data_IF_109925856632
#
_entry.id   IF_109925856632
#
_cell.length_a   1.000
_cell.length_b   1.000
_cell.length_c   1.000
_cell.angle_alpha   90.00
_cell.angle_beta   90.00
_cell.angle_gamma   90.00
#
_symmetry.space_group_name_H-M   'P 1'
#
loop_
_entity.id
_entity.type
_entity.pdbx_description
1 polymer ?
#
# COMPACT_ATOMS: atom_id res chain seq x y z
N UNK A 1 -0.14 -25.32 -4.47
CA UNK A 1 -1.11 -25.19 -3.10
C UNK A 1 -1.80 -23.95 -3.49
N UNK A 2 -2.98 -24.08 -4.89
CA UNK A 2 -3.82 -22.75 -4.76
C UNK A 2 -5.19 -22.77 -4.19
N UNK A 3 -5.07 -22.43 -2.61
CA UNK A 3 -6.53 -21.67 -2.60
C UNK A 3 -6.70 -20.39 -3.45
N UNK A 4 -7.45 -20.46 -4.19
CA UNK A 4 -7.89 -19.38 -4.62
C UNK A 4 -8.76 -18.54 -3.81
N UNK A 5 -8.35 -18.15 -2.70
CA UNK A 5 -9.21 -17.12 -1.69
C UNK A 5 -10.14 -16.07 -2.45
N UNK A 6 -11.42 -16.31 -2.30
CA UNK A 6 -12.55 -15.65 -2.90
C UNK A 6 -12.13 -14.02 -2.28
N UNK A 7 -12.36 -12.48 -3.46
CA UNK A 7 -12.13 -11.56 -2.72
C UNK A 7 -13.05 -11.11 -1.88
N UNK A 8 -12.93 -10.48 -1.11
CA UNK A 8 -13.82 -9.77 0.03
C UNK A 8 -14.76 -9.33 -0.64
N UNK A 9 -15.78 -9.03 -0.18
CA UNK A 9 -17.00 -8.10 -0.68
C UNK A 9 -16.97 -6.84 0.91
N UNK A 10 -17.54 -5.77 0.27
CA UNK A 10 -18.00 -4.61 1.50
C UNK A 10 -18.51 -5.47 2.06
N UNK A 11 -19.46 -5.90 1.95
CA UNK A 11 -20.41 -6.71 3.36
C UNK A 11 -19.70 -7.34 4.22
N UNK A 12 -18.71 -8.65 3.34
CA UNK A 12 -18.04 -9.22 4.46
C UNK A 12 -16.89 -8.33 5.21
N UNK A 13 -16.33 -7.30 4.87
CA UNK A 13 -15.34 -6.30 5.35
C UNK A 13 -16.47 -5.49 6.31
N UNK A 14 -17.59 -4.99 6.05
CA UNK A 14 -18.34 -4.71 7.44
C UNK A 14 -18.64 -5.53 8.10
N UNK A 15 -18.87 -7.20 7.70
CA UNK A 15 -19.85 -7.46 8.90
C UNK A 15 -18.32 -8.28 9.67
N UNK A 16 -17.01 -8.28 9.40
CA UNK A 16 -16.16 -8.60 10.35
C UNK A 16 -15.95 -7.77 11.88
N UNK A 17 -16.40 -6.84 11.87
CA UNK A 17 -16.70 -5.60 12.92
C UNK A 17 -17.07 -7.03 14.04
N UNK A 18 -18.88 -7.49 13.82
CA UNK A 18 -19.27 -8.56 14.62
C UNK A 18 -18.78 -10.12 14.57
N UNK A 19 -18.09 -10.66 13.78
CA UNK A 19 -17.68 -11.75 13.16
C UNK A 19 -16.55 -12.22 14.47
N UNK A 20 -15.65 -11.10 15.02
CA UNK A 20 -14.79 -11.12 15.63
C UNK A 20 -13.34 -11.70 14.92
N UNK A 21 -13.03 -12.15 13.42
CA UNK A 21 -12.56 -12.10 12.74
C UNK A 21 -11.51 -10.80 12.44
N UNK A 22 -10.48 -10.67 12.60
CA UNK A 22 -9.45 -10.00 12.34
C UNK A 22 -8.34 -9.72 11.21
N UNK A 23 -9.46 -8.77 10.35
CA UNK A 23 -9.11 -8.73 9.02
C UNK A 23 -7.13 -7.43 9.06
N UNK A 24 -7.12 -8.66 8.23
CA UNK A 24 -5.49 -8.35 7.27
C UNK A 24 -5.28 -7.34 6.23
N UNK A 25 -4.59 -6.17 6.34
CA UNK A 25 -4.76 -5.01 5.56
C UNK A 25 -2.87 -4.90 4.97
N UNK A 26 -2.52 -5.00 4.02
CA UNK A 26 -1.08 -4.74 3.76
C UNK A 26 -0.92 -3.66 2.82
N UNK A 27 -0.29 -2.25 2.36
CA UNK A 27 -0.01 -1.65 2.13
C UNK A 27 1.43 -1.87 1.05
N UNK A 28 1.10 -2.19 -0.42
CA UNK A 28 2.15 -2.19 -1.51
C UNK A 28 2.27 -1.34 -2.49
N UNK A 29 3.57 -1.30 -3.16
CA UNK A 29 3.55 0.09 -3.48
C UNK A 29 3.44 -0.64 -5.24
N UNK A 30 3.26 -1.90 -5.33
CA UNK A 30 3.38 -2.45 -6.92
C UNK A 30 3.22 -3.49 -7.19
N UNK A 31 2.93 -4.02 -8.53
CA UNK A 31 2.40 -5.59 -8.79
C UNK A 31 3.25 -6.66 -8.02
N UNK A 32 4.53 -6.59 -8.19
CA UNK A 32 5.20 -7.88 -7.34
C UNK A 32 4.82 -8.23 -6.22
N UNK A 33 4.61 -7.17 -5.20
CA UNK A 33 4.44 -7.11 -3.71
C UNK A 33 2.55 -7.46 -3.71
N UNK A 34 2.07 -6.85 -4.73
CA UNK A 34 0.65 -6.83 -4.56
C UNK A 34 0.21 -8.91 -4.81
N UNK A 35 1.44 -9.53 -5.67
CA UNK A 35 1.38 -10.31 -5.53
C UNK A 35 1.63 -11.70 -4.58
N UNK A 36 2.46 -10.94 -3.82
CA UNK A 36 3.15 -11.57 -2.64
C UNK A 36 1.76 -11.23 -1.72
N UNK A 37 0.89 -10.10 -1.29
CA UNK A 37 0.14 -9.87 -0.62
C UNK A 37 -1.25 -10.45 -0.82
N UNK A 38 -1.22 -11.27 -1.82
CA UNK A 38 -2.45 -12.28 -2.26
C UNK A 38 -2.11 -13.71 -2.32
N UNK A 39 -0.71 -14.12 -2.50
CA UNK A 39 -0.10 -15.66 -1.96
C UNK A 39 -0.19 -15.68 -0.96
N UNK A 40 0.20 -14.46 -0.14
CA UNK A 40 0.45 -14.77 1.62
C UNK A 40 -0.98 -14.46 2.28
N UNK A 41 -2.62 -14.74 2.06
CA UNK A 41 -3.85 -14.68 1.96
C UNK A 41 -3.96 -13.33 2.69
N UNK A 42 -3.42 -12.16 2.66
CA UNK A 42 -3.84 -10.47 2.94
C UNK A 42 -4.94 -10.60 2.31
N UNK A 43 -6.42 -9.84 3.23
CA UNK A 43 -7.60 -9.75 3.20
C UNK A 43 -7.44 -8.32 1.55
N UNK A 44 -7.10 -7.29 2.02
CA UNK A 44 -7.08 -5.93 1.22
C UNK A 44 -5.95 -5.62 1.25
N UNK A 45 -5.45 -5.75 -0.28
CA UNK A 45 -4.50 -4.73 -0.53
C UNK A 45 -4.15 -3.16 -0.77
N UNK A 46 -3.47 -2.44 -0.18
CA UNK A 46 -3.47 -1.20 -0.13
C UNK A 46 -2.60 -0.18 -0.75
N UNK A 47 -3.10 0.44 -1.51
CA UNK A 47 -2.32 1.25 -2.23
C UNK A 47 -2.39 2.68 -1.89
N UNK A 48 -1.21 2.56 -1.11
CA UNK A 48 -0.98 4.17 0.06
C UNK A 48 -0.28 4.99 -0.51
N UNK A 49 -0.62 6.35 -0.19
CA UNK A 49 0.62 6.73 -0.21
C UNK A 49 2.00 7.25 0.00
N UNK A 50 2.15 6.26 0.97
CA UNK A 50 3.95 5.70 1.35
C UNK A 50 4.20 5.38 0.36
N UNK A 51 3.71 5.21 -0.99
CA UNK A 51 4.73 4.65 -1.92
C UNK A 51 5.71 5.43 -2.63
N UNK A 52 5.33 7.25 -2.29
CA UNK A 52 6.35 8.02 -2.59
C UNK A 52 7.34 8.04 -1.49
N UNK A 53 7.24 7.01 -0.68
CA UNK A 53 8.94 7.48 0.15
C UNK A 53 9.19 6.22 -0.49
N UNK A 54 8.29 4.76 0.01
CA UNK A 54 9.15 3.29 0.18
C UNK A 54 9.42 2.86 -1.58
N UNK A 55 8.72 3.31 -2.15
CA UNK A 55 9.37 3.14 -4.13
C UNK A 55 9.90 4.08 -4.88
N UNK A 56 9.52 5.91 -4.66
CA UNK A 56 9.82 7.21 -5.27
C UNK A 56 11.08 7.83 -4.29
N UNK A 57 11.48 7.46 -2.94
CA UNK A 57 12.42 8.01 -2.38
C UNK A 57 12.19 8.97 -1.84
N UNK A 58 10.86 9.53 -1.35
CA UNK A 58 10.50 11.19 -0.99
C UNK A 58 10.97 10.92 0.18
N UNK A 59 10.99 11.96 1.39
CA UNK A 59 11.14 11.87 2.62
C UNK A 59 9.29 12.11 3.57
N UNK A 60 8.15 12.37 2.86
CA UNK A 60 7.10 11.85 2.80
C UNK A 60 6.02 11.82 1.79
N UNK A 61 4.91 11.78 2.14
CA UNK A 61 3.84 11.52 1.29
C UNK A 61 3.23 12.45 0.66
N UNK A 62 3.28 13.99 0.55
CA UNK A 62 3.32 15.14 -0.38
C UNK A 62 3.26 14.89 -1.71
N UNK A 63 4.64 14.47 -2.25
CA UNK A 63 4.35 14.54 -3.40
C UNK A 63 4.10 13.09 -4.16
N UNK A 64 3.13 12.16 -3.61
CA UNK A 64 2.45 11.75 -4.07
C UNK A 64 1.19 12.11 -5.04
N UNK A 65 1.19 12.18 -6.27
CA UNK A 65 0.45 12.99 -7.37
C UNK A 65 -0.93 11.69 -7.66
N UNK A 66 -1.59 12.09 -8.08
CA UNK A 66 -3.07 11.41 -8.75
C UNK A 66 -2.88 10.24 -9.76
N UNK A 67 -1.90 10.87 -10.50
CA UNK A 67 -0.98 10.04 -11.75
C UNK A 67 -0.07 8.83 -11.15
N UNK A 68 0.85 9.09 -10.23
CA UNK A 68 1.20 8.03 -9.26
C UNK A 68 0.50 7.16 -9.00
N UNK A 69 -0.23 7.37 -7.89
CA UNK A 69 -1.56 6.71 -7.53
C UNK A 69 -2.32 5.62 -8.66
N UNK A 70 -3.27 6.33 -9.20
CA UNK A 70 -3.49 5.28 -10.19
C UNK A 70 -2.54 4.21 -11.14
N UNK A 71 -1.22 4.69 -11.78
CA UNK A 71 -0.53 4.15 -12.10
C UNK A 71 0.12 2.46 -11.32
N UNK A 72 0.12 3.12 -10.37
CA UNK A 72 0.58 1.98 -8.75
C UNK A 72 -1.06 0.90 -8.35
N UNK A 73 -2.13 1.90 -8.23
CA UNK A 73 -3.10 0.95 -7.82
C UNK A 73 -3.77 0.08 -9.22
N UNK A 74 -3.39 0.45 -10.19
CA UNK A 74 -3.65 -0.21 -11.65
C UNK A 74 -2.56 -1.49 -11.42
N UNK A 75 -1.44 -1.31 -11.23
CA UNK A 75 -0.34 -2.27 -11.98
C UNK A 75 -0.82 -3.40 -10.34
N UNK A 76 -1.56 -3.00 -8.91
CA UNK A 76 -1.41 -3.72 -7.76
C UNK A 76 -3.16 -4.57 -7.97
N UNK A 77 -3.98 -3.78 -8.66
CA UNK A 77 -4.87 -5.04 -9.18
C UNK A 77 -4.67 -5.77 -9.89
N UNK A 78 -2.95 -5.73 -10.90
CA UNK A 78 -2.80 -6.52 -11.32
C UNK A 78 -2.82 -8.10 -11.13
N UNK A 79 -1.67 -7.69 -9.99
CA UNK A 79 -1.00 -8.75 -9.36
C UNK A 79 -1.79 -9.42 -8.09
N UNK A 80 -3.06 -8.56 -7.65
CA UNK A 80 -3.62 -9.53 -6.22
C UNK A 80 -5.04 -8.97 -7.08
N UNK A 81 -5.44 -9.85 -8.48
CA UNK A 81 -6.94 -10.02 -9.38
C UNK A 81 -7.58 -10.46 -8.34
N UNK A 82 -7.59 -11.33 -7.16
CA UNK A 82 -8.79 -11.95 -5.90
C UNK A 82 -8.70 -11.40 -4.52
N UNK A 83 -8.02 -10.30 -4.42
CA UNK A 83 -7.24 -9.38 -3.14
C UNK A 83 -8.41 -8.21 -3.38
N UNK A 84 -9.30 -7.83 -2.12
CA UNK A 84 -10.17 -6.60 -2.40
C UNK A 84 -8.36 -5.25 -2.56
N UNK A 85 -9.02 -4.47 -3.13
CA UNK A 85 -8.03 -3.08 -3.91
C UNK A 85 -8.52 -2.01 -2.97
N UNK A 86 -8.25 -1.35 -2.17
CA UNK A 86 -7.94 -0.03 -1.65
C UNK A 86 -7.69 1.02 -1.82
N UNK A 87 -7.95 2.02 -2.88
CA UNK A 87 -7.23 3.57 -3.57
C UNK A 87 -7.19 4.34 -2.46
N UNK A 88 -5.40 4.82 -2.10
CA UNK A 88 -5.73 5.69 -0.64
C UNK A 88 -5.37 7.23 -1.73
N UNK A 89 -6.01 7.97 -1.41
CA UNK A 89 -6.22 9.40 -2.63
C UNK A 89 -5.16 10.26 -1.98
N UNK A 90 -4.35 10.83 -2.49
CA UNK A 90 -3.38 11.71 -2.09
C UNK A 90 -3.23 12.81 -1.87
N UNK A 91 -2.56 13.62 -1.32
CA UNK A 91 -2.79 14.44 -0.96
C UNK A 91 -3.26 15.78 -1.66
N UNK A 92 -4.31 16.80 -1.25
CA UNK A 92 -5.18 18.14 -2.04
C UNK A 92 -5.95 17.18 -3.33
N UNK A 93 -5.98 15.73 -3.21
CA UNK A 93 -6.75 15.36 -4.46
C UNK A 93 -8.23 15.16 -4.38
N UNK A 94 -8.67 15.76 -2.77
CA UNK A 94 -10.34 15.70 -2.65
C UNK A 94 -10.64 16.85 -1.94
N UNK A 95 -10.06 18.08 -2.35
CA UNK A 95 -10.45 19.41 -1.36
C UNK A 95 -11.41 19.85 -1.69
N UNK A 96 -12.35 19.83 -2.12
CA UNK A 96 -13.67 19.81 -3.40
C UNK A 96 -14.23 18.84 -3.53
N UNK A 97 -15.47 18.71 -3.26
CA UNK A 97 -16.61 17.33 -3.70
C UNK A 97 -16.49 17.32 -5.24
N UNK A 98 -16.15 18.33 -5.93
CA UNK A 98 -15.75 18.16 -7.71
C UNK A 98 -14.68 17.16 -7.52
N UNK A 99 -13.90 17.84 -7.13
CA UNK A 99 -12.22 17.47 -7.24
C UNK A 99 -12.02 15.86 -6.56
N UNK A 100 -12.77 15.62 -5.90
CA UNK A 100 -13.11 14.67 -4.79
C UNK A 100 -13.54 13.52 -5.45
N UNK A 101 -15.21 13.82 -6.26
CA UNK A 101 -15.82 12.64 -7.10
C UNK A 101 -14.95 12.91 -8.44
N UNK A 102 -14.58 13.38 -9.49
CA UNK A 102 -13.62 13.00 -10.19
C UNK A 102 -11.94 12.13 -10.19
N UNK A 103 -11.31 12.38 -8.83
CA UNK A 103 -10.26 11.85 -8.62
C UNK A 103 -10.68 10.35 -8.46
N UNK A 104 -11.66 10.19 -7.69
CA UNK A 104 -12.40 8.86 -7.05
C UNK A 104 -12.70 8.12 -8.35
N UNK A 105 -13.42 8.72 -9.33
CA UNK A 105 -14.13 8.10 -11.08
C UNK A 105 -12.61 7.45 -11.56
N UNK A 106 -11.40 8.38 -11.32
CA UNK A 106 -10.02 7.64 -11.66
C UNK A 106 -9.44 6.32 -11.13
N UNK A 107 -9.88 6.12 -10.19
CA UNK A 107 -9.65 5.05 -9.02
C UNK A 107 -10.20 4.18 -9.42
N UNK A 108 -11.41 4.06 -9.82
CA UNK A 108 -12.30 2.85 -10.27
C UNK A 108 -12.26 2.77 -11.30
N UNK A 109 -12.46 3.91 -12.21
CA UNK A 109 -12.22 3.28 -13.14
C UNK A 109 -11.20 3.14 -14.46
N UNK A 110 -10.31 3.53 -14.12
CA UNK A 110 -8.84 3.73 -14.74
C UNK A 110 -7.97 2.43 -13.70
N UNK A 111 -7.76 2.63 -12.64
CA UNK A 111 -6.83 1.83 -11.87
C UNK A 111 -7.47 0.37 -11.70
N UNK A 112 -9.20 0.23 -11.69
CA UNK A 112 -9.77 -0.97 -10.96
C UNK A 112 -10.00 -1.42 -9.42
N UNK A 113 -9.55 -0.45 -8.56
CA UNK A 113 -9.78 -0.49 -7.48
C UNK A 113 -11.32 -0.93 -6.94
N UNK A 114 -11.39 -1.49 -5.91
CA UNK A 114 -12.55 -1.74 -5.48
C UNK A 114 -13.32 -0.36 -4.20
N UNK A 115 -12.41 -0.16 -3.81
CA UNK A 115 -13.35 1.25 -2.78
C UNK A 115 -11.63 2.08 -2.74
N UNK A 116 -12.20 3.39 -2.10
CA UNK A 116 -10.70 4.37 -2.07
C UNK A 116 -11.09 5.08 -0.50
N UNK A 117 -9.86 5.70 -0.07
CA UNK A 117 -9.36 5.75 1.01
C UNK A 117 -8.63 7.35 0.99
N UNK A 118 -9.54 8.31 1.27
CA UNK A 118 -9.25 9.84 1.73
C UNK A 118 -8.98 10.05 2.85
N UNK A 119 -8.22 11.01 3.45
CA UNK A 119 -8.03 11.01 4.34
C UNK A 119 -8.25 12.26 5.52
N UNK A 120 -9.01 11.96 6.85
CA UNK A 120 -9.85 13.32 7.24
C UNK A 120 -10.70 12.99 8.35
N UNK A 121 -11.34 13.53 9.23
CA UNK A 121 -11.98 13.42 9.75
C UNK A 121 -13.58 14.16 9.63
N UNK A 122 -14.16 14.58 10.41
CA UNK A 122 -15.29 15.22 10.60
C UNK A 122 -15.22 16.66 9.68
N UNK A 123 -14.10 17.53 9.30
CA UNK A 123 -14.03 18.25 8.85
C UNK A 123 -14.03 17.92 7.40
N UNK A 124 -13.75 16.61 6.52
CA UNK A 124 -14.16 16.26 5.73
C UNK A 124 -15.37 15.51 5.29
N UNK A 125 -16.18 15.33 6.08
CA UNK A 125 -17.37 14.55 6.37
C UNK A 125 -18.35 15.01 4.88
N UNK A 126 -18.26 16.18 4.84
CA UNK A 126 -19.21 16.63 3.86
C UNK A 126 -18.56 15.82 2.08
N UNK A 127 -16.96 15.85 2.40
CA UNK A 127 -17.05 15.18 0.69
C UNK A 127 -16.91 13.81 1.11
N UNK A 128 -16.56 12.91 1.88
CA UNK A 128 -16.72 11.49 2.48
C UNK A 128 -18.35 11.60 1.73
N UNK A 129 -19.43 11.77 2.60
CA UNK A 129 -20.64 12.03 2.16
C UNK A 129 -20.91 11.82 0.43
N UNK A 130 -20.96 12.86 -0.12
CA UNK A 130 -20.74 13.11 -1.45
C UNK A 130 -20.38 11.81 -2.49
N UNK A 131 -19.26 11.44 -1.70
CA UNK A 131 -18.78 9.73 -2.05
C UNK A 131 -19.29 8.69 -2.04
N UNK A 132 -19.96 8.66 -1.00
CA UNK A 132 -20.74 7.50 -0.62
C UNK A 132 -22.30 7.87 -1.56
N UNK A 133 -22.78 8.70 -1.52
CA UNK A 133 -24.01 9.28 -2.28
C UNK A 133 -23.47 8.96 -3.87
N UNK A 134 -22.77 9.15 -4.30
CA UNK A 134 -22.24 9.08 -5.79
C UNK A 134 -22.35 7.57 -6.21
N UNK A 135 -21.81 6.35 -4.89
CA UNK A 135 -22.60 4.74 -4.91
C UNK A 135 -20.36 4.22 -4.94
N UNK A 136 -19.65 5.61 -4.85
CA UNK A 136 -18.51 5.27 -4.47
C UNK A 136 -18.20 4.09 -3.08
N UNK A 137 -17.13 3.26 -3.11
CA UNK A 137 -17.11 3.09 -1.74
C UNK A 137 -16.09 3.78 -0.99
N UNK A 138 -16.20 4.29 0.41
CA UNK A 138 -15.24 4.54 0.58
C UNK A 138 -14.93 4.10 1.93
N UNK A 139 -13.93 4.67 2.50
CA UNK A 139 -13.39 4.28 3.94
C UNK A 139 -12.72 5.92 4.56
N UNK A 140 -11.86 6.21 5.29
CA UNK A 140 -11.11 6.77 5.71
C UNK A 140 -10.20 6.90 6.62
N UNK A 141 -9.57 7.32 7.12
CA UNK A 141 -8.23 7.80 7.70
C UNK A 141 -8.05 8.43 8.80
N UNK A 142 -7.76 8.30 10.08
CA UNK A 142 -7.82 9.61 11.47
C UNK A 142 -6.25 9.41 12.27
N UNK A 143 -6.21 9.95 12.94
CA UNK A 143 -4.80 10.18 13.96
C UNK A 143 -4.08 10.57 13.04
N UNK A 144 -2.70 9.95 12.82
CA UNK A 144 -1.70 10.59 12.61
C UNK A 144 -2.26 10.49 10.78
N UNK A 145 -2.47 11.99 10.05
CA UNK A 145 -2.66 11.95 8.61
C UNK A 145 -1.33 12.03 7.95
N UNK A 146 -0.44 11.45 7.33
CA UNK A 146 0.51 11.73 6.86
C UNK A 146 0.17 13.31 5.49
N UNK A 147 -0.46 13.42 5.28
CA UNK A 147 -0.86 14.27 4.69
C UNK A 147 -0.67 15.90 4.89
N UNK A 148 -1.35 16.22 6.44
CA UNK A 148 -0.94 17.19 6.99
C UNK A 148 0.14 16.96 8.19
N UNK A 149 1.36 15.78 7.94
CA UNK A 149 2.29 16.13 8.88
C UNK A 149 2.77 17.25 9.33
N UNK A 150 2.93 18.07 8.37
CA UNK A 150 3.65 19.79 8.85
C UNK A 150 2.64 20.42 9.64
N UNK A 151 0.95 20.12 9.67
CA UNK A 151 0.55 20.59 11.02
C UNK A 151 0.73 20.24 12.03
N UNK A 152 1.12 18.48 12.43
CA UNK A 152 1.57 18.64 13.41
C UNK A 152 3.16 18.48 13.98
N UNK A 153 3.98 18.63 13.16
CA UNK A 153 5.20 19.08 13.37
C UNK A 153 5.99 17.95 12.69
N UNK A 154 5.59 16.81 12.03
CA UNK A 154 6.47 15.63 12.03
C UNK A 154 5.25 14.28 12.47
N UNK A 155 6.23 13.11 12.13
CA UNK A 155 5.01 12.13 12.55
C UNK A 155 5.07 12.25 13.95
N UNK A 156 3.95 12.16 14.94
CA UNK A 156 3.58 12.27 15.87
C UNK A 156 2.02 11.39 16.74
N UNK A 157 2.02 10.82 17.67
CA UNK A 157 1.19 10.13 18.18
C UNK A 157 0.11 11.27 18.13
N UNK A 158 -1.49 10.58 18.01
CA UNK A 158 -2.37 11.86 18.07
C UNK A 158 -3.19 11.04 19.21
N UNK A 159 -4.24 11.82 20.05
CA UNK A 159 -4.99 11.46 20.64
C UNK A 159 -4.37 11.13 22.32
N UNK A 160 -3.31 11.45 22.73
CA UNK A 160 -2.51 11.63 23.77
C UNK A 160 -3.47 12.02 25.42
N UNK A 161 -4.29 12.84 25.11
CA UNK A 161 -5.10 14.05 25.70
C UNK A 161 -6.31 13.23 25.95
N UNK A 162 -7.53 13.30 26.83
CA UNK A 162 -8.68 13.29 26.78
C UNK A 162 -8.92 14.22 25.64
N UNK A 163 -8.93 15.21 25.76
CA UNK A 163 -9.62 16.52 24.84
C UNK A 163 -9.25 15.92 23.36
N UNK A 164 -8.13 15.48 23.08
CA UNK A 164 -7.68 15.27 22.23
C UNK A 164 -7.85 13.76 21.03
N UNK A 165 -8.22 12.77 22.61
CA UNK A 165 -9.00 11.62 22.40
C UNK A 165 -10.70 11.60 21.36
N UNK A 166 -10.89 12.87 22.83
CA UNK A 166 -12.92 12.88 22.25
C UNK A 166 -12.35 13.89 20.97
N UNK A 167 -11.90 14.61 20.47
CA UNK A 167 -11.59 14.79 18.78
C UNK A 167 -11.62 14.05 17.98
N UNK A 168 -10.66 12.89 18.27
CA UNK A 168 -10.55 11.46 17.30
C UNK A 168 -11.56 10.75 17.27
N UNK A 169 -12.62 10.81 18.47
CA UNK A 169 -14.18 9.87 18.61
C UNK A 169 -14.80 11.13 17.94
N UNK A 170 -15.23 11.81 17.83
CA UNK A 170 -15.99 13.00 17.05
C UNK A 170 -15.61 12.93 15.52
N UNK A 171 -14.24 12.28 15.07
CA UNK A 171 -14.11 12.60 13.68
C UNK A 171 -14.21 11.11 13.65
N UNK A 172 -14.31 9.81 14.10
CA UNK A 172 -14.72 8.62 13.40
C UNK A 172 -16.31 9.06 13.52
N UNK A 173 -17.13 9.25 14.65
CA UNK A 173 -18.47 9.03 14.62
C UNK A 173 -18.87 10.02 12.83
N UNK A 174 -18.14 10.97 13.20
CA UNK A 174 -18.31 11.49 11.50
C UNK A 174 -18.05 10.84 10.43
N UNK A 175 -17.05 10.35 10.43
CA UNK A 175 -16.92 9.32 9.10
C UNK A 175 -17.99 8.09 9.16
N UNK A 176 -18.13 7.68 10.19
CA UNK A 176 -19.38 6.18 10.23
C UNK A 176 -21.09 7.07 9.96
N UNK A 177 -21.02 8.06 9.85
CA UNK A 177 -22.33 8.78 9.86
C UNK A 177 -22.21 9.54 8.80
N UNK A 178 -20.96 9.71 7.82
CA UNK A 178 -21.21 9.72 6.38
C UNK A 178 -20.97 8.73 5.75
N UNK A 179 -21.50 7.73 5.96
CA UNK A 179 -21.88 5.95 5.50
C UNK A 179 -20.68 5.36 5.01
N UNK A 180 -19.02 6.07 5.60
CA UNK A 180 -17.51 5.22 5.36
C UNK A 180 -18.24 3.50 5.79
N UNK A 181 -18.08 2.69 5.13
CA UNK A 181 -17.33 1.05 5.27
C UNK A 181 -16.53 0.84 6.42
N UNK A 182 -15.41 1.50 6.68
CA UNK A 182 -14.23 1.23 7.14
C UNK A 182 -13.56 2.70 7.63
N UNK A 183 -12.88 2.68 8.87
CA UNK A 183 -11.73 3.10 9.49
C UNK A 183 -10.81 3.07 9.80
N UNK A 184 -9.81 3.56 9.45
CA UNK A 184 -8.48 3.51 9.61
C UNK A 184 -7.98 4.13 10.58
N UNK A 185 -7.07 3.53 11.94
CA UNK A 185 -6.45 4.71 12.83
C UNK A 185 -5.12 4.22 12.80
N UNK A 186 -4.20 5.63 12.68
CA UNK A 186 -2.52 5.48 12.52
C UNK A 186 -2.24 6.18 13.70
N UNK A 187 -1.14 5.73 14.57
CA UNK A 187 -0.32 6.47 15.65
C UNK A 187 -1.31 6.92 16.55
N UNK A 188 -2.47 6.40 16.94
CA UNK A 188 -3.24 6.52 18.32
C UNK A 188 -3.04 5.40 19.21
N UNK A 189 -3.08 5.90 20.63
CA UNK A 189 -2.97 5.12 21.91
C UNK A 189 -3.85 3.75 21.98
N UNK A 190 -3.25 3.17 22.12
CA UNK A 190 -4.03 1.77 22.11
C UNK A 190 -5.55 1.68 22.74
N UNK A 191 -5.06 2.36 24.02
CA UNK A 191 -6.75 2.72 25.00
C UNK A 191 -7.55 3.43 24.30
N UNK A 192 -7.37 4.00 23.47
CA UNK A 192 -8.40 5.39 23.02
C UNK A 192 -8.80 4.60 21.67
N UNK A 193 -7.97 3.56 20.84
CA UNK A 193 -8.64 3.10 19.79
C UNK A 193 -9.37 2.06 20.29
N UNK A 194 -9.18 1.15 21.32
CA UNK A 194 -9.90 0.34 21.81
C UNK A 194 -11.25 0.76 22.33
N UNK A 195 -11.36 2.29 22.78
CA UNK A 195 -12.42 2.82 23.42
C UNK A 195 -13.32 2.78 21.89
N UNK A 196 -12.90 3.65 21.31
CA UNK A 196 -13.95 4.41 19.90
C UNK A 196 -13.91 3.10 19.29
N UNK A 197 -13.32 2.05 18.84
CA UNK A 197 -13.38 0.97 18.14
C UNK A 197 -15.16 0.32 18.44
N UNK A 198 -14.79 0.14 20.14
CA UNK A 198 -16.22 -0.20 20.55
C UNK A 198 -17.41 0.79 20.47
N UNK A 199 -17.26 1.83 20.50
CA UNK A 199 -18.47 3.05 19.89
C UNK A 199 -19.03 3.07 18.45
N UNK A 200 -18.06 2.30 17.70
CA UNK A 200 -18.54 2.15 15.95
C UNK A 200 -19.02 1.19 15.38
N UNK A 201 -19.95 1.19 14.79
CA UNK A 201 -20.68 -0.66 14.06
C UNK A 201 -19.55 -0.67 12.63
N UNK A 202 -19.32 0.35 12.13
CA UNK A 202 -17.96 0.08 11.37
C UNK A 202 -16.76 -0.38 11.73
N UNK A 203 -16.00 -1.28 11.09
CA UNK A 203 -14.90 -1.55 11.59
C UNK A 203 -13.47 -1.23 10.95
N UNK A 204 -12.39 -1.04 12.57
CA UNK A 204 -11.76 -0.35 12.48
C UNK A 204 -10.51 -0.89 11.94
N UNK A 205 -9.58 -0.57 11.39
CA UNK A 205 -8.10 -1.22 11.06
C UNK A 205 -7.33 -0.08 11.59
N UNK A 206 -6.83 -0.87 12.50
CA UNK A 206 -5.11 -0.12 12.99
C UNK A 206 -3.63 -0.30 12.19
N UNK A 207 -3.15 1.03 12.26
CA UNK A 207 -1.49 1.31 11.79
C UNK A 207 -0.98 1.94 13.29
N UNK A 208 0.08 1.02 14.01
CA UNK A 208 0.23 1.54 15.31
C UNK A 208 -0.97 2.27 16.11
N UNK A 209 -2.05 1.62 16.52
CA UNK A 209 -3.13 1.68 17.36
C UNK A 209 -3.90 0.59 18.08
N UNK A 210 -2.69 -0.14 18.46
CA UNK A 210 -2.64 -1.18 19.02
C UNK A 210 -3.42 -2.54 18.82
N UNK A 211 -3.99 -3.65 19.67
CA UNK A 211 -4.65 -4.98 19.02
C UNK A 211 -6.16 -4.90 18.87
N UNK A 212 -6.58 -3.66 19.77
CA UNK A 212 -7.90 -4.11 20.03
C UNK A 212 -8.90 -3.24 18.65
N UNK A 213 -8.42 -3.26 17.74
CA UNK A 213 -8.84 -2.69 16.56
C UNK A 213 -9.24 -3.62 15.91
N UNK A 214 -10.23 -4.12 15.01
CA UNK A 214 -11.11 -5.22 14.26
C UNK A 214 -9.66 -5.68 12.94
N UNK A 215 -8.76 -4.89 12.78
CA UNK A 215 -7.82 -5.36 11.74
C UNK A 215 -6.58 -4.68 11.95
N UNK A 216 -5.59 -5.30 11.38
CA UNK A 216 -4.32 -4.69 11.03
C UNK A 216 -3.92 -4.13 9.72
N UNK A 217 -2.59 -2.87 10.15
CA UNK A 217 -2.29 -2.74 8.71
C UNK A 217 -0.87 -2.47 9.02
N UNK A 218 0.08 -3.09 7.64
CA UNK A 218 1.69 -2.54 7.61
C UNK A 218 1.98 -2.34 6.17
N UNK A 219 2.58 -1.42 6.11
CA UNK A 219 3.33 -1.69 4.80
C UNK A 219 4.32 -2.93 4.72
N UNK A 220 4.09 -3.30 3.34
CA UNK A 220 5.13 -4.53 3.03
C UNK A 220 6.53 -4.46 2.92
N UNK A 221 7.35 -3.29 2.40
CA UNK A 221 8.66 -2.77 2.80
C UNK A 221 8.67 -3.51 4.11
N UNK A 222 8.38 -2.65 5.25
CA UNK A 222 8.36 -2.75 6.45
C UNK A 222 8.62 -3.72 7.14
N UNK A 223 7.42 -4.67 6.70
CA UNK A 223 7.44 -5.95 7.12
C UNK A 223 8.15 -6.63 6.70
N UNK A 224 8.46 -6.82 5.45
CA UNK A 224 9.90 -7.61 5.04
C UNK A 224 10.97 -7.49 4.98
N UNK A 225 10.88 -5.74 5.45
CA UNK A 225 12.53 -5.44 5.99
C UNK A 225 13.07 -4.79 4.90
N UNK A 226 12.48 -4.62 3.25
CA UNK A 226 12.79 -3.77 2.20
C UNK A 226 12.92 -2.38 2.34
N UNK A 227 12.17 -1.61 2.93
CA UNK A 227 12.77 -0.73 3.27
C UNK A 227 13.70 -0.08 4.83
N UNK A 228 14.58 0.61 4.56
CA UNK A 228 15.78 0.25 5.35
C UNK A 228 16.21 2.36 6.08
N UNK A 229 15.62 2.78 5.44
CA UNK A 229 15.82 3.89 5.90
C UNK A 229 15.31 4.90 7.46
N UNK A 230 14.11 4.13 7.64
CA UNK A 230 12.94 4.69 8.98
C UNK A 230 12.37 3.10 9.09
N UNK A 231 12.46 2.39 10.77
CA UNK A 231 11.89 2.01 11.25
C UNK A 231 10.81 2.42 12.35
N UNK A 232 10.08 2.65 11.56
CA UNK A 232 8.64 2.59 12.65
C UNK A 232 8.57 1.89 14.52
N UNK A 233 8.12 2.55 15.50
CA UNK A 233 8.25 1.78 16.36
C UNK A 233 7.32 0.60 16.59
N UNK A 234 5.88 0.25 15.84
CA UNK A 234 4.77 -0.35 16.01
C UNK A 234 5.48 -1.33 14.84
N UNK A 235 6.59 -0.99 14.13
CA UNK A 235 6.43 -2.09 12.85
C UNK A 235 7.26 -3.27 13.48
N UNK A 236 6.88 -4.67 13.68
CA UNK A 236 7.27 -6.21 13.35
C UNK A 236 8.02 -6.33 12.25
N UNK A 237 9.28 -6.64 11.85
CA UNK A 237 9.65 -7.31 10.99
C UNK A 237 9.74 -8.85 10.72
N UNK A 238 9.17 -9.60 9.92
CA UNK A 238 9.11 -10.46 9.64
C UNK A 238 10.32 -11.51 8.80
N UNK A 239 10.81 -10.58 7.68
CA UNK A 239 11.85 -11.03 6.80
C UNK A 239 13.20 -10.15 6.68
N UNK A 240 13.82 -9.90 6.53
CA UNK A 240 15.38 -9.43 6.21
C UNK A 240 15.61 -8.92 4.19
N UNK A 241 14.70 -9.31 3.69
CA UNK A 241 15.12 -9.11 2.86
C UNK A 241 16.37 -8.52 2.05
N UNK A 242 16.14 -7.28 2.08
CA UNK A 242 17.03 -6.12 2.37
C UNK A 242 18.69 -6.68 2.15
N UNK A 243 19.01 -7.78 3.33
CA UNK A 243 19.99 -8.24 3.27
C UNK A 243 20.35 -9.08 2.32
N UNK A 244 19.18 -10.22 2.30
CA UNK A 244 19.29 -11.00 0.58
C UNK A 244 19.23 -11.18 -0.43
N UNK A 245 18.83 -9.55 -0.48
CA UNK A 245 19.02 -8.53 -2.10
C UNK A 245 20.58 -8.33 -2.14
N UNK A 246 21.51 -7.68 -1.08
CA UNK A 246 22.50 -7.19 -1.16
C UNK A 246 23.45 -8.13 -1.86
N UNK A 247 23.23 -9.91 -0.85
CA UNK A 247 24.31 -10.60 -0.58
C UNK A 247 24.28 -11.37 -2.39
N UNK A 248 22.83 -11.45 -2.95
CA UNK A 248 22.57 -12.05 -4.04
C UNK A 248 23.34 -11.40 -4.41
N UNK A 249 23.58 -9.70 -5.11
CA UNK A 249 23.75 -9.14 -6.02
C UNK A 249 25.36 -8.80 -6.25
N UNK A 250 25.64 -9.02 -4.58
CA UNK A 250 27.46 -9.08 -4.01
C UNK A 250 27.99 -10.60 -5.48
N UNK A 251 27.13 -11.29 -4.78
CA UNK A 251 27.59 -12.54 -5.46
C UNK A 251 27.43 -12.67 -7.06
N UNK A 252 26.59 -11.89 -7.74
CA UNK A 252 26.53 -11.71 -8.91
C UNK A 252 27.28 -10.74 -9.62
N UNK A 253 27.87 -9.49 -9.14
CA UNK A 253 29.06 -8.79 -9.05
C UNK A 253 30.62 -9.54 -9.19
N UNK A 254 30.47 -10.92 -8.16
CA UNK A 254 31.76 -11.36 -8.38
C UNK A 254 31.67 -12.22 -9.43
N UNK A 255 30.79 -13.22 -9.51
CA UNK A 255 31.02 -13.84 -10.75
C UNK A 255 31.45 -12.99 -12.15
N UNK A 256 29.83 -12.21 -12.22
CA UNK A 256 30.49 -11.41 -13.76
C UNK A 256 32.09 -10.98 -13.62
N UNK A 257 32.64 -10.63 -12.37
CA UNK A 257 33.90 -9.88 -12.54
C UNK A 257 35.12 -11.16 -12.95
N UNK A 258 34.94 -12.79 -12.14
CA UNK A 258 35.87 -13.42 -12.02
C UNK A 258 35.35 -14.09 -13.06
N UNK A 259 34.74 -14.09 -14.06
CA UNK A 259 34.41 -14.66 -15.58
C UNK A 259 33.91 -16.11 -15.64
N UNK A 260 33.26 -16.24 -14.06
CA UNK A 260 31.90 -17.15 -13.73
C UNK A 260 30.61 -17.37 -14.38
N UNK A 261 30.28 -16.30 -14.40
CA UNK A 261 28.74 -15.94 -15.63
C UNK A 261 29.04 -15.14 -16.34
N UNK A 262 28.53 -15.22 -17.60
CA UNK A 262 27.80 -16.77 -17.57
C UNK A 262 28.64 -17.76 -18.12
N UNK A 263 28.10 -18.85 -17.86
CA UNK A 263 28.65 -20.47 -18.22
C UNK A 263 27.92 -20.54 -19.21
N UNK A 264 28.23 -21.76 -19.82
CA UNK A 264 27.03 -22.74 -21.35
C UNK A 264 25.96 -22.76 -20.84
N UNK A 265 25.66 -23.05 -19.76
CA UNK A 265 23.95 -23.02 -19.06
C UNK A 265 23.41 -21.42 -19.63
N UNK A 266 23.97 -20.41 -19.27
CA UNK A 266 23.53 -19.13 -19.84
C UNK A 266 24.15 -18.53 -20.68
N UNK A 267 24.84 -19.13 -21.95
CA UNK A 267 25.34 -18.86 -22.92
C UNK A 267 24.38 -19.49 -24.16
N UNK A 268 24.44 -18.64 -25.42
CA UNK A 268 24.06 -19.03 -26.50
C UNK A 268 25.08 -19.80 -27.69
N UNK A 269 24.77 -20.43 -28.27
CA UNK A 269 25.99 -20.87 -29.08
C UNK A 269 25.14 -21.10 -30.39
N UNK A 270 26.39 -20.83 -31.23
CA UNK A 270 26.63 -20.58 -32.68
C UNK A 270 26.99 -22.13 -33.51
N UNK A 271 26.40 -22.93 -34.26
CA UNK A 271 26.66 -24.13 -35.14
C UNK A 271 28.24 -23.43 -35.09
N UNK A 272 29.37 -24.64 -35.26
CA UNK A 272 30.90 -24.72 -35.66
C UNK A 272 30.91 -23.96 -37.34
N UNK A 273 30.51 -24.50 -38.13
CA UNK A 273 30.24 -24.40 -39.76
C UNK A 273 29.66 -22.64 -39.91
N UNK A 274 28.93 -22.40 -39.17
CA UNK A 274 28.51 -20.92 -39.22
C UNK A 274 29.19 -19.88 -38.58
N UNK A 275 30.10 -20.03 -37.13
CA UNK A 275 31.22 -19.39 -37.03
C UNK A 275 31.86 -19.10 -37.84
N UNK A 276 33.16 -20.32 -38.34
CA UNK A 276 33.41 -20.67 -39.16
C UNK A 276 33.61 -19.36 -40.78
N UNK A 277 32.58 -19.48 -40.93
CA UNK A 277 31.67 -18.57 -41.91
C UNK A 277 31.94 -17.11 -41.75
N UNK A 278 31.45 -16.99 -40.34
CA UNK A 278 31.72 -15.43 -40.00
C UNK A 278 32.51 -15.19 -39.77
N UNK A 279 33.56 -15.67 -39.11
CA UNK A 279 34.95 -15.25 -38.66
C UNK A 279 35.81 -15.13 -40.31
N UNK A 280 35.77 -15.84 -41.19
CA UNK A 280 35.85 -15.31 -42.57
C UNK A 280 35.45 -14.19 -43.30
N UNK A 281 33.91 -14.01 -43.47
CA UNK A 281 33.82 -12.81 -43.63
C UNK A 281 34.15 -11.67 -42.67
N UNK A 282 34.49 -11.65 -41.37
CA UNK A 282 34.86 -10.66 -40.78
C UNK A 282 36.89 -10.11 -40.76
N UNK A 283 37.33 -11.95 -41.45
CA UNK A 283 38.83 -11.04 -41.87
C UNK A 283 38.87 -11.01 -43.26
N UNK A 284 37.70 -10.98 -44.20
CA UNK A 284 37.70 -10.34 -45.79
C UNK A 284 37.38 -9.13 -45.48
N UNK A 285 36.60 -8.67 -44.26
CA UNK A 285 36.09 -6.97 -44.00
C UNK A 285 37.11 -6.15 -43.41
N UNK A 286 38.17 -6.75 -42.88
CA UNK A 286 39.66 -6.33 -42.80
C UNK A 286 40.77 -5.75 -43.81
N UNK A 287 40.62 -6.56 -44.72
CA UNK A 287 41.74 -6.34 -45.72
C UNK A 287 41.13 -4.87 -46.79
N UNK A 288 39.79 -4.19 -46.59
CA UNK A 288 39.45 -3.52 -47.43
C UNK A 288 40.03 -2.32 -47.18
#
# INVERSE_FOLDING_TARGET
MDVVKNKRTISEIRDSKHSGEKMVYMSVPDYTSAKWAELGGVDVAVAGDSLAMIAHGFSNTIPATMDMMVMHSSAIRRGAPNTFVLGCMPYQSYNTVDRALLNATRFMQEAGVDAINPQGGKSQANILRSLVDAGIPTASHIGLTPHTVAMFGGFKIQGRTADSAMRILEDALAIQDAGCFMLEFEAVPDGVAKVITKELEIPTIGIGAGVNTDGQILLCHDLLGVFTDFKPKFTKRYAKLTEVAVDGIAAYVKDVKTGQFPDEDHSYSIEEAELEKFQSLVEKRRQI
#
